data_IF_614113284238
#
_entry.id   IF_614113284238
#
_cell.length_a   1.000
_cell.length_b   1.000
_cell.length_c   1.000
_cell.angle_alpha   90.00
_cell.angle_beta   90.00
_cell.angle_gamma   90.00
#
_symmetry.space_group_name_H-M   'P 1'
#
loop_
_entity.id
_entity.type
_entity.pdbx_description
1 polymer ?
#
# COMPACT_ATOMS: atom_id res chain seq x y z
N UNK A 1 16.69 8.96 -24.12
CA UNK A 1 15.99 7.59 -24.00
C UNK A 1 16.19 6.43 -24.89
N UNK A 2 16.81 5.79 -24.50
CA UNK A 2 16.77 4.49 -25.09
C UNK A 2 15.44 3.67 -25.70
N UNK A 3 15.13 3.48 -26.83
CA UNK A 3 14.38 3.19 -27.36
C UNK A 3 14.21 1.60 -27.47
N UNK A 4 12.96 0.84 -26.66
CA UNK A 4 13.11 -0.36 -26.63
C UNK A 4 13.05 -1.01 -28.04
N UNK A 5 13.65 -2.55 -27.66
CA UNK A 5 13.63 -3.22 -28.64
C UNK A 5 12.24 -3.74 -29.17
N UNK A 6 11.56 -4.03 -30.62
CA UNK A 6 10.45 -4.99 -30.45
C UNK A 6 10.60 -6.37 -29.62
N UNK A 7 11.22 -6.78 -29.37
CA UNK A 7 11.48 -8.37 -28.82
C UNK A 7 11.12 -8.02 -27.15
N UNK A 8 11.68 -6.96 -26.36
CA UNK A 8 11.71 -6.58 -25.60
C UNK A 8 10.44 -6.16 -25.06
N UNK A 9 9.52 -5.32 -25.88
CA UNK A 9 7.92 -5.12 -25.62
C UNK A 9 6.89 -6.15 -25.58
N UNK A 10 7.29 -6.77 -26.68
CA UNK A 10 6.68 -8.02 -26.89
C UNK A 10 6.49 -8.79 -25.62
N UNK A 11 7.93 -9.15 -24.95
CA UNK A 11 8.14 -9.95 -23.33
C UNK A 11 7.06 -9.02 -22.47
N UNK A 12 6.92 -7.67 -22.55
CA UNK A 12 6.25 -7.09 -21.94
C UNK A 12 4.91 -7.11 -21.92
N UNK A 13 4.18 -7.20 -23.10
CA UNK A 13 3.14 -7.30 -23.07
C UNK A 13 2.62 -8.90 -22.74
N UNK A 14 3.25 -10.06 -23.37
CA UNK A 14 3.16 -11.57 -23.16
C UNK A 14 3.09 -11.58 -21.41
N UNK A 15 3.88 -10.33 -20.32
CA UNK A 15 3.93 -10.44 -19.04
C UNK A 15 3.05 -9.97 -18.24
N UNK A 16 2.27 -8.80 -18.92
CA UNK A 16 1.31 -7.91 -18.71
C UNK A 16 -0.01 -9.12 -18.76
N UNK A 17 0.08 -10.00 -20.17
CA UNK A 17 -1.21 -10.67 -20.25
C UNK A 17 -1.04 -11.85 -19.10
N UNK A 18 -0.44 -12.37 -18.97
CA UNK A 18 0.06 -13.29 -17.69
C UNK A 18 -0.31 -12.72 -16.27
N UNK A 19 0.15 -11.62 -16.00
CA UNK A 19 -0.51 -10.84 -14.84
C UNK A 19 -2.41 -11.25 -15.01
N UNK A 20 -2.82 -10.05 -15.86
CA UNK A 20 -4.02 -10.16 -15.64
C UNK A 20 -4.90 -11.31 -15.90
N UNK A 21 -4.39 -12.30 -16.57
CA UNK A 21 -4.82 -13.76 -16.33
C UNK A 21 -4.98 -14.32 -15.06
N UNK A 22 -4.18 -14.04 -14.43
CA UNK A 22 -3.64 -14.90 -13.04
C UNK A 22 -4.74 -13.92 -12.08
N UNK A 23 -5.37 -12.40 -12.66
CA UNK A 23 -5.84 -12.01 -11.69
C UNK A 23 -7.35 -12.23 -11.89
N UNK A 24 -7.33 -12.37 -13.19
CA UNK A 24 -9.11 -13.18 -13.42
C UNK A 24 -9.33 -14.34 -12.80
N UNK A 25 -8.47 -15.08 -13.16
CA UNK A 25 -8.82 -16.68 -12.06
C UNK A 25 -8.84 -16.75 -10.76
N UNK A 26 -7.94 -15.53 -10.19
CA UNK A 26 -8.50 -15.07 -8.98
C UNK A 26 -9.80 -14.61 -8.51
N UNK A 27 -10.59 -13.63 -9.05
CA UNK A 27 -11.83 -12.89 -9.29
C UNK A 27 -12.67 -14.39 -9.66
N UNK A 28 -12.52 -15.08 -10.56
CA UNK A 28 -13.64 -16.05 -10.80
C UNK A 28 -13.40 -17.23 -10.04
N UNK A 29 -12.55 -17.52 -9.37
CA UNK A 29 -12.50 -18.66 -8.45
C UNK A 29 -13.18 -18.72 -7.18
N UNK A 30 -14.45 -19.43 -7.06
CA UNK A 30 -15.19 -20.24 -5.98
C UNK A 30 -14.49 -20.19 -4.63
N UNK A 31 -13.43 -20.20 -4.35
CA UNK A 31 -12.53 -20.02 -3.67
C UNK A 31 -12.36 -18.37 -2.95
N UNK A 32 -12.80 -17.33 -2.97
CA UNK A 32 -12.89 -16.78 -2.07
C UNK A 32 -12.60 -16.87 -0.92
N UNK A 33 -11.43 -17.25 -0.33
CA UNK A 33 -11.14 -17.49 1.11
C UNK A 33 -11.67 -16.42 1.79
N UNK A 34 -12.42 -16.93 2.69
CA UNK A 34 -13.57 -15.33 3.57
C UNK A 34 -12.04 -14.54 4.12
N UNK A 35 -12.66 -13.51 3.97
CA UNK A 35 -11.38 -12.09 3.81
C UNK A 35 -11.01 -12.26 4.94
N UNK A 36 -9.45 -12.40 5.36
CA UNK A 36 -8.96 -12.95 6.65
C UNK A 36 -8.74 -11.87 7.36
N UNK A 37 -9.60 -12.37 8.92
CA UNK A 37 -9.80 -10.97 9.53
C UNK A 37 -8.87 -9.73 9.80
N UNK A 38 -8.75 -8.93 9.24
CA UNK A 38 -7.54 -7.88 9.45
C UNK A 38 -7.08 -8.33 10.92
N UNK A 39 -5.78 -8.23 11.27
CA UNK A 39 -5.67 -8.79 12.59
C UNK A 39 -5.93 -7.31 13.56
N UNK A 40 -6.26 -7.38 14.80
CA UNK A 40 -6.55 -6.43 15.35
C UNK A 40 -5.91 -5.17 15.21
N UNK A 41 -6.81 -4.09 15.40
CA UNK A 41 -5.83 -2.46 15.51
C UNK A 41 -5.08 -2.66 16.76
N UNK A 42 -3.68 -2.13 16.45
CA UNK A 42 -2.38 -2.46 17.18
C UNK A 42 -2.80 -1.01 18.42
N UNK A 43 -2.65 0.15 17.25
CA UNK A 43 -2.29 1.49 17.78
C UNK A 43 -2.68 2.45 16.63
N UNK A 44 -3.45 3.54 16.90
CA UNK A 44 -3.20 4.64 16.49
C UNK A 44 -2.55 6.13 16.68
N UNK A 45 -2.04 6.11 15.71
CA UNK A 45 -1.08 8.02 15.74
C UNK A 45 -2.82 9.06 15.28
N UNK A 46 -2.24 9.79 16.13
CA UNK A 46 -2.88 11.22 15.70
C UNK A 46 -2.08 12.46 16.15
N UNK A 47 -2.31 13.14 14.46
CA UNK A 47 -1.16 14.45 14.38
C UNK A 47 -2.23 15.24 13.91
N UNK A 48 -2.32 16.45 15.15
CA UNK A 48 -2.91 17.61 15.06
C UNK A 48 -1.78 18.78 14.62
N UNK A 49 -2.39 18.93 13.16
CA UNK A 49 -1.71 19.85 12.60
C UNK A 49 -2.27 21.57 12.80
N UNK A 50 -0.98 22.68 12.48
CA UNK A 50 -1.94 24.23 12.43
C UNK A 50 -1.17 24.73 11.84
N UNK A 51 -0.66 24.11 10.75
CA UNK A 51 0.06 25.08 9.70
C UNK A 51 -1.18 26.29 9.07
N UNK A 52 -2.24 25.19 9.11
CA UNK A 52 -3.37 25.76 8.01
C UNK A 52 -4.22 26.99 8.43
N UNK A 53 -3.78 27.73 9.83
CA UNK A 53 -4.80 28.29 10.77
C UNK A 53 -6.29 27.77 11.21
N UNK A 54 -6.58 26.68 10.56
CA UNK A 54 -7.28 25.78 11.61
C UNK A 54 -6.49 24.37 11.74
N UNK A 55 -6.76 23.57 12.75
CA UNK A 55 -5.91 22.63 13.09
C UNK A 55 -6.51 21.68 12.48
N UNK A 56 -5.70 20.73 11.81
CA UNK A 56 -6.08 19.74 10.59
C UNK A 56 -5.73 18.50 11.85
N UNK A 57 -6.46 17.04 11.43
CA UNK A 57 -6.35 16.08 11.82
C UNK A 57 -5.93 14.95 11.37
N UNK A 58 -4.58 13.91 11.23
CA UNK A 58 -4.40 13.45 10.38
C UNK A 58 -4.29 11.93 11.15
N UNK A 59 -4.87 11.03 11.24
CA UNK A 59 -5.45 9.76 11.84
C UNK A 59 -4.93 8.40 10.87
N UNK A 60 -3.44 7.69 11.68
CA UNK A 60 -2.35 6.57 11.17
C UNK A 60 -3.19 5.51 11.67
N UNK A 61 -3.89 4.86 11.47
CA UNK A 61 -4.06 3.03 12.13
C UNK A 61 -2.92 1.95 11.73
N UNK A 62 -2.57 1.39 12.66
CA UNK A 62 -1.69 0.73 12.38
C UNK A 62 -2.32 -1.10 13.30
N UNK A 63 -2.72 -1.46 12.27
CA UNK A 63 -2.90 -3.01 12.54
C UNK A 63 -1.69 -4.09 13.10
N UNK A 64 -1.91 -4.55 13.83
CA UNK A 64 -1.24 -5.98 14.51
C UNK A 64 -0.10 -6.59 13.47
N UNK A 65 0.65 -6.26 13.36
CA UNK A 65 1.67 -7.30 13.05
C UNK A 65 2.87 -7.53 13.79
N UNK A 66 4.18 -8.48 13.46
CA UNK A 66 5.23 -8.47 13.98
C UNK A 66 6.42 -7.61 13.42
N UNK A 67 6.62 -6.37 13.56
CA UNK A 67 7.16 -5.25 12.72
C UNK A 67 7.16 -4.30 14.31
N UNK A 68 8.58 -4.59 14.46
CA UNK A 68 8.92 -3.27 15.54
C UNK A 68 8.71 -1.60 14.47
N UNK A 69 7.71 -0.90 15.26
CA UNK A 69 7.80 0.32 15.23
C UNK A 69 8.93 1.64 15.71
N UNK A 70 9.39 1.85 14.76
CA UNK A 70 10.24 2.87 15.88
C UNK A 70 9.54 4.52 15.23
N UNK A 71 9.33 5.52 16.26
CA UNK A 71 9.07 6.28 15.72
C UNK A 71 10.03 7.95 16.30
N UNK A 72 10.82 8.25 15.14
CA UNK A 72 11.36 9.77 15.67
C UNK A 72 10.51 10.68 15.36
N UNK A 73 10.46 11.84 16.10
CA UNK A 73 9.93 13.12 15.89
C UNK A 73 10.86 14.13 16.38
N UNK A 74 11.47 14.97 15.60
CA UNK A 74 11.95 16.12 15.66
C UNK A 74 11.52 17.36 15.24
N UNK A 75 11.87 18.23 15.46
CA UNK A 75 11.06 19.86 15.58
C UNK A 75 11.96 20.36 16.27
N UNK A 76 13.14 21.47 14.71
CA UNK A 76 14.09 21.93 14.89
C UNK A 76 13.62 23.63 15.05
N UNK A 77 12.43 23.85 14.32
CA UNK A 77 11.72 25.23 15.37
C UNK A 77 12.55 25.83 14.71
N UNK A 78 13.23 26.04 13.41
CA UNK A 78 14.12 27.51 12.83
C UNK A 78 13.66 26.69 10.98
#
# INVERSE_FOLDING_TARGET
MYKRTKKYQQKVDQSCLLCMQKEHVKLQGDNLEAPHDLPPLRRTIVITDYDFGEPIVHKIEQIRCERIDCYDAYVDGK
#
